data_IF_299398331169
#
_entry.id   IF_299398331169
#
_cell.length_a   1.000
_cell.length_b   1.000
_cell.length_c   1.000
_cell.angle_alpha   90.00
_cell.angle_beta   90.00
_cell.angle_gamma   90.00
#
_symmetry.space_group_name_H-M   'P 1'
#
loop_
_entity.id
_entity.type
_entity.pdbx_description
1 polymer ?
#
# COMPACT_ATOMS: atom_id res chain seq x y z
N UNK A 1 -13.61 15.90 21.86
CA UNK A 1 -12.21 15.37 21.50
C UNK A 1 -12.26 13.77 21.73
N UNK A 2 -12.25 13.43 20.46
CA UNK A 2 -12.43 11.73 20.26
C UNK A 2 -11.54 10.48 20.65
N UNK A 3 -10.94 10.57 21.64
CA UNK A 3 -9.84 9.41 21.74
C UNK A 3 -10.32 8.35 21.51
N UNK A 4 -9.69 7.87 19.91
CA UNK A 4 -9.37 6.97 19.11
C UNK A 4 -9.61 5.36 20.27
N UNK A 5 -10.98 4.39 19.70
CA UNK A 5 -10.62 3.70 20.00
C UNK A 5 -10.22 2.48 18.95
N UNK A 6 -9.68 1.46 19.36
CA UNK A 6 -8.82 0.40 18.19
C UNK A 6 -9.98 -0.31 17.37
N UNK A 7 -9.89 0.16 15.79
CA UNK A 7 -11.18 -0.04 15.06
C UNK A 7 -10.43 -1.65 14.66
N UNK A 8 -9.50 -2.39 14.74
CA UNK A 8 -9.47 -2.67 13.39
C UNK A 8 -7.46 -3.44 13.61
N UNK A 9 -7.05 -4.19 12.81
CA UNK A 9 -6.17 -4.76 12.76
C UNK A 9 -5.39 -5.17 11.49
N UNK A 10 -4.05 -4.88 11.56
CA UNK A 10 -3.35 -5.22 9.99
C UNK A 10 -2.04 -6.12 10.45
N UNK A 11 -1.95 -7.22 9.39
CA UNK A 11 -0.81 -8.52 9.70
C UNK A 11 -0.24 -7.79 8.10
N UNK A 12 1.34 -7.80 8.63
CA UNK A 12 2.09 -7.69 7.58
C UNK A 12 3.24 -8.57 7.61
N UNK A 13 3.40 -9.46 6.48
CA UNK A 13 4.36 -10.13 6.41
C UNK A 13 5.50 -9.92 5.12
N UNK A 14 6.69 -10.30 5.69
CA UNK A 14 8.04 -10.44 4.80
C UNK A 14 8.98 -11.56 4.69
N UNK A 15 8.41 -12.53 3.25
CA UNK A 15 9.83 -13.47 3.23
C UNK A 15 10.72 -12.73 2.03
N UNK A 16 12.10 -13.29 2.63
CA UNK A 16 12.82 -12.94 1.27
C UNK A 16 13.37 -14.36 0.87
N UNK A 17 14.24 -14.72 -0.36
CA UNK A 17 14.59 -16.14 -0.45
C UNK A 17 15.89 -16.22 -1.93
N UNK A 18 16.86 -15.93 -1.52
CA UNK A 18 18.03 -15.38 -2.54
C UNK A 18 17.33 -13.82 -2.96
N UNK A 19 17.26 -13.30 -4.55
CA UNK A 19 16.77 -12.46 -4.76
C UNK A 19 15.74 -12.15 -4.78
N UNK A 20 14.22 -13.20 -4.56
CA UNK A 20 13.19 -12.94 -4.77
C UNK A 20 12.97 -12.56 -3.28
N UNK A 21 11.36 -11.68 -3.06
CA UNK A 21 10.87 -11.35 -2.10
C UNK A 21 9.36 -11.18 -2.12
N UNK A 22 8.70 -12.00 -1.25
CA UNK A 22 7.07 -12.08 -1.32
C UNK A 22 6.43 -10.91 0.36
N UNK A 23 5.47 -10.16 -0.01
CA UNK A 23 5.10 -9.32 0.56
C UNK A 23 3.74 -9.74 1.20
N UNK A 24 3.18 -9.71 1.83
CA UNK A 24 1.60 -9.28 1.54
C UNK A 24 1.17 -8.69 2.83
N UNK A 25 0.20 -8.28 2.82
CA UNK A 25 -0.57 -7.61 3.84
C UNK A 25 -2.32 -7.64 3.86
N UNK A 26 -2.63 -8.21 5.25
CA UNK A 26 -4.26 -8.28 5.33
C UNK A 26 -4.54 -7.48 6.41
N UNK A 27 -5.74 -6.72 6.23
CA UNK A 27 -6.10 -5.52 7.30
C UNK A 27 -7.98 -5.91 7.25
N UNK A 28 -8.70 -5.63 8.42
CA UNK A 28 -9.61 -5.70 8.79
C UNK A 28 -9.87 -4.33 9.50
N UNK A 29 -10.74 -3.73 9.20
CA UNK A 29 -10.93 -2.39 10.10
C UNK A 29 -12.71 -2.59 10.27
N UNK A 30 -13.71 -1.89 11.25
CA UNK A 30 -15.02 -1.97 11.38
C UNK A 30 -14.84 -0.96 12.35
N UNK A 31 -15.56 0.50 11.52
CA UNK A 31 -16.18 1.27 12.55
C UNK A 31 -17.32 1.64 12.14
N UNK A 32 -17.88 3.00 12.89
CA UNK A 32 -18.99 3.95 12.46
C UNK A 32 -18.97 5.37 12.72
N UNK A 33 -19.00 6.01 11.20
CA UNK A 33 -18.72 6.84 11.57
C UNK A 33 -20.10 8.05 11.03
N UNK A 34 -21.11 7.60 10.16
CA UNK A 34 -22.33 7.72 10.24
C UNK A 34 -23.39 6.44 10.68
N UNK A 35 -22.71 5.14 9.59
CA UNK A 35 -23.43 4.05 9.33
C UNK A 35 -21.97 2.81 9.59
N UNK A 36 -22.56 1.42 9.91
CA UNK A 36 -21.28 0.70 9.86
C UNK A 36 -20.99 0.43 9.08
N UNK A 37 -19.28 0.17 9.31
CA UNK A 37 -18.50 0.01 7.87
C UNK A 37 -17.43 -0.91 8.38
N UNK A 38 -17.69 -1.85 7.54
CA UNK A 38 -16.59 -2.72 7.28
C UNK A 38 -15.37 -2.66 6.04
N UNK A 39 -14.20 -2.64 6.42
CA UNK A 39 -13.47 -2.06 5.45
C UNK A 39 -12.40 -3.43 5.34
N UNK A 40 -11.80 -4.77 4.42
CA UNK A 40 -11.21 -5.59 4.38
C UNK A 40 -10.30 -5.24 2.95
N UNK A 41 -8.82 -5.41 3.39
CA UNK A 41 -7.95 -5.40 2.56
C UNK A 41 -7.18 -6.11 2.39
N UNK A 42 -6.26 -6.83 0.90
CA UNK A 42 -5.74 -7.80 0.76
C UNK A 42 -4.44 -7.36 -0.11
N UNK A 43 -3.11 -7.61 0.18
CA UNK A 43 -2.60 -7.04 -0.90
C UNK A 43 -1.35 -8.02 -0.65
N UNK A 44 -0.76 -8.36 -2.15
CA UNK A 44 0.71 -9.34 -2.29
C UNK A 44 1.49 -8.59 -3.11
N UNK A 45 2.83 -8.48 -2.91
CA UNK A 45 3.23 -8.27 -3.88
C UNK A 45 4.70 -8.99 -3.89
N UNK A 46 5.29 -9.59 -4.90
CA UNK A 46 6.44 -10.49 -5.60
C UNK A 46 7.39 -9.72 -6.14
N UNK A 47 9.27 -9.32 -5.41
CA UNK A 47 10.06 -8.90 -6.56
C UNK A 47 11.17 -9.92 -6.65
N UNK A 48 12.15 -9.76 -7.64
CA UNK A 48 12.58 -10.61 -8.09
C UNK A 48 14.04 -10.14 -8.56
N UNK A 49 15.14 -9.94 -8.34
CA UNK A 49 16.34 -9.09 -8.79
C UNK A 49 15.78 -7.85 -8.46
N UNK A 50 15.02 -7.15 -7.57
CA UNK A 50 14.94 -6.01 -7.10
C UNK A 50 13.44 -5.07 -8.39
N UNK A 51 12.78 -6.03 -9.33
CA UNK A 51 11.62 -5.79 -9.85
C UNK A 51 10.83 -6.58 -9.80
N UNK A 52 9.18 -5.44 -9.55
CA UNK A 52 7.96 -6.27 -9.40
C UNK A 52 7.96 -7.22 -10.14
N UNK A 53 7.06 -8.36 -10.08
CA UNK A 53 6.97 -9.28 -10.86
C UNK A 53 5.68 -9.83 -10.98
N UNK A 54 4.55 -9.73 -9.91
CA UNK A 54 3.45 -9.70 -9.36
C UNK A 54 3.05 -9.04 -8.30
N UNK A 55 1.83 -8.21 -8.62
CA UNK A 55 0.62 -8.19 -7.61
C UNK A 55 -0.59 -8.01 -7.43
N UNK A 56 -1.09 -8.11 -5.82
CA UNK A 56 -2.64 -8.21 -6.00
C UNK A 56 -3.01 -7.32 -5.30
N UNK A 57 -3.89 -7.10 -5.59
CA UNK A 57 -4.75 -5.84 -4.56
C UNK A 57 -6.21 -6.23 -4.60
N UNK A 58 -7.15 -6.82 -3.36
CA UNK A 58 -8.24 -6.80 -3.22
C UNK A 58 -8.68 -6.36 -1.97
N UNK A 59 -9.98 -5.46 -2.59
CA UNK A 59 -10.28 -4.68 -1.24
C UNK A 59 -12.02 -4.96 -1.69
N UNK A 60 -12.71 -5.33 -0.18
CA UNK A 60 -13.76 -5.10 0.29
C UNK A 60 -14.53 -3.88 1.20
N UNK A 61 -15.50 -3.16 0.97
CA UNK A 61 -16.35 -2.64 1.80
C UNK A 61 -17.64 -3.40 1.89
N UNK A 62 -18.12 -3.78 3.26
CA UNK A 62 -19.50 -4.50 3.51
C UNK A 62 -19.84 -5.84 2.66
N UNK A 63 -18.71 -6.53 2.42
CA UNK A 63 -19.20 -7.55 2.13
C UNK A 63 -18.68 -7.31 0.27
N UNK A 64 -18.80 -5.98 -0.32
CA UNK A 64 -18.46 -5.67 -1.69
C UNK A 64 -17.15 -5.43 -2.43
N UNK A 65 -16.92 -5.97 -3.55
CA UNK A 65 -15.71 -5.94 -3.84
C UNK A 65 -15.55 -4.32 -4.10
N UNK A 66 -14.53 -3.99 -3.82
CA UNK A 66 -14.04 -2.54 -4.64
C UNK A 66 -13.04 -2.55 -5.35
N UNK A 67 -12.26 -3.13 -5.44
CA UNK A 67 -10.91 -3.25 -5.97
C UNK A 67 -10.65 -4.31 -6.13
N UNK A 68 -10.13 -5.37 -7.11
CA UNK A 68 -10.28 -6.52 -7.39
C UNK A 68 -9.15 -6.88 -8.53
N UNK A 69 -7.44 -6.24 -8.27
CA UNK A 69 -7.11 -6.38 -9.14
C UNK A 69 -5.37 -6.90 -9.36
N UNK A 70 -4.78 -7.15 -10.34
CA UNK A 70 -3.43 -7.72 -10.45
C UNK A 70 -2.18 -7.02 -11.43
N UNK A 71 -1.31 -7.22 -10.97
CA UNK A 71 0.00 -6.67 -11.94
C UNK A 71 0.88 -8.06 -12.19
N UNK A 72 1.50 -7.95 -13.70
CA UNK A 72 2.17 -9.17 -13.52
C UNK A 72 3.49 -8.91 -14.53
N UNK A 73 4.56 -9.08 -14.19
CA UNK A 73 5.55 -9.13 -15.65
C UNK A 73 5.47 -9.99 -16.53
N UNK A 74 5.15 -9.63 -17.55
CA UNK A 74 4.89 -10.42 -18.66
C UNK A 74 5.67 -10.00 -20.07
N UNK A 75 6.77 -11.00 -20.35
CA UNK A 75 7.25 -10.43 -21.85
C UNK A 75 8.38 -9.15 -22.12
N UNK A 76 8.71 -8.65 -20.43
CA UNK A 76 9.49 -7.32 -19.87
C UNK A 76 8.14 -6.53 -20.25
N UNK A 77 7.26 -6.34 -19.94
CA UNK A 77 6.40 -5.24 -19.94
C UNK A 77 5.32 -6.01 -18.66
N UNK A 78 4.92 -4.28 -17.89
CA UNK A 78 3.91 -4.96 -17.09
C UNK A 78 2.11 -4.50 -17.44
N UNK A 79 1.76 -6.10 -17.07
CA UNK A 79 0.43 -5.99 -17.19
C UNK A 79 -0.71 -6.04 -16.10
N UNK A 80 -1.66 -4.90 -16.25
CA UNK A 80 -2.76 -4.75 -15.26
C UNK A 80 -4.65 -5.46 -15.58
N UNK A 81 -3.97 -6.35 -14.88
CA UNK A 81 -5.84 -7.20 -15.08
C UNK A 81 -6.68 -6.49 -14.05
N UNK A 82 -7.79 -6.15 -14.18
CA UNK A 82 -8.97 -5.52 -13.70
C UNK A 82 -10.41 -5.62 -14.17
N UNK A 83 -11.23 -6.35 -13.14
CA UNK A 83 -13.02 -6.73 -13.93
C UNK A 83 -12.45 -7.94 -15.24
N UNK A 84 -11.46 -8.29 -15.45
CA UNK A 84 -11.33 -9.05 -16.73
C UNK A 84 -10.64 -8.43 -18.05
N UNK A 85 -10.76 -6.80 -17.61
CA UNK A 85 -9.46 -6.28 -18.64
C UNK A 85 -8.32 -6.44 -18.73
N UNK A 86 -7.65 -6.36 -19.49
CA UNK A 86 -6.16 -6.64 -19.28
C UNK A 86 -5.63 -5.05 -20.10
N UNK A 87 -4.61 -3.99 -19.33
CA UNK A 87 -3.82 -3.41 -19.94
C UNK A 87 -2.37 -3.05 -19.75
N UNK A 88 -1.35 -2.78 -20.51
CA UNK A 88 0.33 -2.37 -20.56
C UNK A 88 0.34 -1.27 -20.32
N UNK A 89 1.29 -1.15 -19.06
CA UNK A 89 1.85 -0.05 -18.72
C UNK A 89 2.89 0.15 -19.18
N UNK A 90 3.07 1.36 -19.63
CA UNK A 90 4.41 2.08 -19.58
C UNK A 90 5.79 2.01 -19.03
N UNK A 91 5.44 1.32 -18.04
CA UNK A 91 6.57 1.76 -17.31
C UNK A 91 8.10 0.29 -17.39
N UNK A 92 8.86 0.52 -17.56
CA UNK A 92 10.32 -0.49 -18.07
C UNK A 92 10.44 -1.01 -16.86
N UNK A 93 10.80 -0.83 -15.81
CA UNK A 93 10.45 -1.60 -14.59
C UNK A 93 10.24 -0.77 -12.97
N UNK A 94 9.42 -2.18 -12.26
CA UNK A 94 8.20 -0.98 -11.30
C UNK A 94 9.71 -1.89 -9.61
N UNK A 95 10.49 -1.05 -9.61
CA UNK A 95 11.49 -1.58 -8.07
C UNK A 95 10.73 -1.21 -6.84
N UNK A 96 9.76 -0.46 -6.35
CA UNK A 96 9.41 -0.32 -5.02
C UNK A 96 7.80 0.13 -5.30
N UNK A 97 7.29 -0.26 -4.24
CA UNK A 97 5.51 0.17 -4.44
C UNK A 97 5.09 0.03 -3.07
N UNK A 98 3.77 0.72 -2.56
CA UNK A 98 3.02 1.07 -1.15
C UNK A 98 3.20 -0.10 -0.20
N UNK A 99 3.42 -1.43 -0.72
CA UNK A 99 3.72 -2.57 0.14
C UNK A 99 5.26 -2.48 1.00
N UNK A 100 6.02 -2.36 0.17
CA UNK A 100 7.49 -1.86 0.53
C UNK A 100 7.84 -1.53 1.80
N UNK A 101 6.84 0.04 1.34
CA UNK A 101 7.10 1.19 2.21
C UNK A 101 6.90 0.44 3.64
N UNK A 102 6.30 -0.49 3.92
CA UNK A 102 6.21 -1.06 5.20
C UNK A 102 7.46 -1.56 5.72
N UNK A 103 8.48 -2.17 4.75
CA UNK A 103 8.92 -2.66 5.47
C UNK A 103 10.86 -2.05 4.90
N UNK A 104 10.84 -1.26 4.28
CA UNK A 104 11.91 -0.28 3.77
C UNK A 104 11.77 1.50 3.69
N UNK A 105 12.37 2.34 4.95
CA UNK A 105 12.52 3.46 4.96
C UNK A 105 13.11 4.29 3.31
N UNK A 106 12.13 5.03 2.32
CA UNK A 106 12.81 5.29 1.62
C UNK A 106 13.29 6.49 1.38
N UNK A 107 14.64 6.51 2.02
CA UNK A 107 15.81 7.25 2.09
C UNK A 107 15.94 8.49 0.86
N UNK A 108 17.04 7.34 0.01
CA UNK A 108 17.21 7.58 -1.55
C UNK A 108 15.92 7.89 -2.05
N UNK A 109 14.43 6.68 -1.99
CA UNK A 109 13.64 7.38 -3.17
C UNK A 109 13.15 8.43 -3.14
N UNK A 110 12.76 9.21 -4.23
CA UNK A 110 11.70 10.33 -4.68
C UNK A 110 10.25 9.62 -5.12
N UNK A 111 10.30 8.49 -5.49
CA UNK A 111 8.89 7.62 -6.03
C UNK A 111 8.34 6.60 -5.43
N UNK A 112 7.48 6.31 -5.70
CA UNK A 112 6.79 4.75 -5.32
C UNK A 112 5.99 4.57 -6.09
N UNK A 113 5.45 2.98 -6.42
CA UNK A 113 4.69 2.49 -7.33
C UNK A 113 3.18 2.41 -6.78
N UNK A 114 2.55 3.25 -7.10
CA UNK A 114 0.69 2.89 -6.46
C UNK A 114 0.25 1.67 -7.86
N UNK A 115 0.15 0.60 -7.06
CA UNK A 115 -0.58 -0.43 -7.91
C UNK A 115 -2.36 0.01 -8.10
N UNK A 116 -2.78 0.54 -6.89
CA UNK A 116 -4.08 0.81 -6.90
C UNK A 116 -4.40 2.05 -8.41
N UNK A 117 -3.79 3.06 -8.52
CA UNK A 117 -3.87 4.12 -9.43
C UNK A 117 -2.83 4.10 -10.33
N UNK A 118 -2.17 2.64 -10.47
CA UNK A 118 -1.06 2.38 -11.80
C UNK A 118 -0.43 3.27 -12.28
N UNK A 119 0.24 4.24 -10.91
CA UNK A 119 1.26 5.14 -10.91
C UNK A 119 2.56 5.30 -10.20
N UNK A 120 3.72 6.15 -10.33
CA UNK A 120 4.21 6.87 -9.35
C UNK A 120 3.57 7.51 -8.57
N UNK A 121 3.74 7.53 -7.22
CA UNK A 121 3.32 8.77 -6.40
C UNK A 121 4.92 9.50 -6.08
N UNK A 122 5.05 10.88 -5.72
CA UNK A 122 6.13 11.16 -5.53
C UNK A 122 6.17 11.31 -3.38
N UNK A 123 7.26 11.06 -3.09
CA UNK A 123 7.57 11.13 -1.81
C UNK A 123 8.03 12.52 -1.61
N UNK A 124 7.50 12.99 -0.35
CA UNK A 124 7.76 13.87 0.28
C UNK A 124 8.03 13.94 1.61
N UNK A 125 9.23 14.14 2.21
CA UNK A 125 9.69 14.13 3.50
C UNK A 125 9.53 15.54 4.10
N UNK A 126 8.67 15.00 5.14
CA UNK A 126 7.86 16.42 5.82
C UNK A 126 8.56 16.66 7.28
N UNK A 127 8.47 17.81 7.45
CA UNK A 127 9.61 18.38 9.06
C UNK A 127 9.23 17.64 10.05
N UNK A 128 8.51 17.21 10.36
CA UNK A 128 8.39 15.81 11.44
C UNK A 128 8.65 14.81 11.14
N UNK A 129 9.43 14.23 10.17
CA UNK A 129 10.31 13.42 10.03
C UNK A 129 9.59 12.00 9.27
N UNK A 130 8.52 12.13 8.69
CA UNK A 130 7.43 11.23 8.02
C UNK A 130 7.94 11.28 6.55
N UNK A 131 7.58 10.67 5.59
CA UNK A 131 7.11 10.50 4.15
C UNK A 131 5.84 10.73 3.62
N UNK A 132 5.32 11.54 3.43
CA UNK A 132 4.02 11.57 2.95
C UNK A 132 3.73 11.40 1.14
N UNK A 133 2.57 10.82 1.32
CA UNK A 133 2.06 10.53 -0.40
C UNK A 133 1.00 11.04 -0.50
N UNK A 134 0.78 11.78 -1.61
CA UNK A 134 -0.72 12.21 -2.06
C UNK A 134 -1.28 11.68 -3.10
N UNK A 135 -2.17 11.23 -2.76
CA UNK A 135 -3.29 10.44 -4.02
C UNK A 135 -3.80 10.96 -4.75
N UNK A 136 -3.97 11.12 -6.18
CA UNK A 136 -4.75 11.56 -7.01
C UNK A 136 -6.21 12.26 -6.88
N UNK A 137 -6.97 11.43 -5.80
CA UNK A 137 -8.21 12.15 -4.80
C UNK A 137 -7.70 12.80 -3.70
N UNK A 138 -6.78 13.33 -3.54
CA UNK A 138 -6.30 14.34 -2.84
C UNK A 138 -6.37 13.95 -1.26
N UNK A 139 -6.73 12.51 -0.76
CA UNK A 139 -6.06 11.59 -0.06
C UNK A 139 -4.82 11.45 0.09
N UNK A 140 -4.48 11.67 1.59
CA UNK A 140 -2.90 11.18 1.65
C UNK A 140 -2.81 10.41 2.97
N UNK A 141 -1.15 9.57 2.57
CA UNK A 141 -0.20 8.51 3.73
C UNK A 141 0.59 9.44 4.13
N UNK A 142 1.07 9.26 5.68
CA UNK A 142 2.22 9.73 5.95
C UNK A 142 2.84 8.83 6.79
N UNK A 143 4.52 8.05 5.72
CA UNK A 143 4.99 7.16 6.86
C UNK A 143 5.79 7.63 7.70
N UNK A 144 6.08 6.94 8.91
CA UNK A 144 7.12 6.80 9.93
C UNK A 144 7.96 5.68 10.42
N UNK A 145 9.13 5.87 10.79
CA UNK A 145 10.26 4.61 10.39
C UNK A 145 10.79 4.94 11.64
N UNK A 146 11.40 3.92 12.47
CA UNK A 146 12.18 3.46 13.37
C UNK A 146 13.11 2.32 13.11
N UNK A 147 14.93 2.84 13.06
CA UNK A 147 15.54 1.81 12.66
C UNK A 147 15.45 1.10 10.71
N UNK A 148 14.71 2.22 9.98
CA UNK A 148 14.59 1.62 8.70
C UNK A 148 13.02 0.84 8.23
N UNK A 149 12.37 0.77 9.66
CA UNK A 149 11.12 -0.12 9.27
C UNK A 149 10.10 1.07 9.30
N UNK A 150 9.06 0.45 9.05
CA UNK A 150 7.94 1.39 9.24
C UNK A 150 6.95 1.43 10.99
N UNK A 151 7.16 2.00 11.98
CA UNK A 151 6.23 2.06 12.52
C UNK A 151 4.88 2.54 13.09
N UNK A 152 4.57 3.07 11.95
CA UNK A 152 3.47 4.41 11.87
C UNK A 152 3.27 4.95 10.88
N UNK A 153 1.72 4.90 10.50
CA UNK A 153 0.95 5.37 9.48
C UNK A 153 0.03 6.23 9.49
N UNK A 154 0.17 7.74 9.12
CA UNK A 154 -0.77 8.23 9.57
C UNK A 154 -1.59 8.22 7.89
N UNK A 155 -3.26 7.87 8.25
CA UNK A 155 -3.64 7.61 6.72
C UNK A 155 -5.32 9.03 7.04
N UNK A 156 -4.90 9.81 5.87
CA UNK A 156 -5.98 10.66 6.31
C UNK A 156 -7.14 10.36 4.82
N UNK A 157 -8.23 10.92 4.81
CA UNK A 157 -8.74 10.61 4.35
C UNK A 157 -10.03 12.23 4.35
N UNK A 158 -11.02 12.03 3.46
CA UNK A 158 -11.55 13.24 3.50
C UNK A 158 -12.66 13.65 4.91
N UNK A 159 -13.10 12.61 5.15
CA UNK A 159 -13.67 12.45 6.41
C UNK A 159 -13.43 11.95 7.07
N UNK A 160 -12.19 11.04 7.27
CA UNK A 160 -11.79 10.95 8.51
C UNK A 160 -9.97 10.45 8.43
N UNK A 161 -9.31 10.47 9.85
CA UNK A 161 -7.99 10.52 9.86
C UNK A 161 -7.91 9.19 10.93
N UNK A 162 -7.18 7.86 10.44
CA UNK A 162 -6.71 7.12 11.45
C UNK A 162 -4.77 7.00 11.44
N UNK A 163 -4.46 6.63 12.50
CA UNK A 163 -3.26 6.25 12.81
C UNK A 163 -3.26 4.37 13.12
N UNK A 164 -2.03 3.73 12.10
CA UNK A 164 -1.67 2.87 12.55
C UNK A 164 -0.59 2.47 13.16
N UNK A 165 -0.52 2.30 14.12
CA UNK A 165 0.65 1.62 14.93
C UNK A 165 0.88 0.04 14.74
N UNK A 166 2.42 0.13 13.85
CA UNK A 166 2.92 -1.24 13.86
C UNK A 166 3.65 -1.78 14.94
N UNK A 167 4.03 -2.82 15.65
CA UNK A 167 4.39 -3.54 16.53
C UNK A 167 5.13 -4.56 15.76
N UNK A 168 6.23 -4.65 15.57
CA UNK A 168 7.47 -5.60 15.28
C UNK A 168 7.18 -6.64 16.40
#
# INVERSE_FOLDING_TARGET
>A
MYKGDNIGWMKLEKSTEGDKSDISLVSEIKTRIVVPIKVYLEEQSVFEKGKLIFSSQLSKTNGKIKTDKQTKLVNNKYEVTENGIRNVMPYPAISTNLLLMYFEEPVAAKYVYNDKHQRFLKIVKTSDGGYELKFPNGNKNCFYYSKGICTKIKVQRDLYAVEVILTP
#
